data_IF_589597264491
#
_entry.id   IF_589597264491
#
_cell.length_a   1.000
_cell.length_b   1.000
_cell.length_c   1.000
_cell.angle_alpha   90.00
_cell.angle_beta   90.00
_cell.angle_gamma   90.00
#
_symmetry.space_group_name_H-M   'P 1'
#
loop_
_entity.id
_entity.type
_entity.pdbx_description
1 polymer ?
#
# COMPACT_ATOMS: atom_id res chain seq x y z
N UNK A 1 -9.17 -52.77 -29.32
CA UNK A 1 -9.58 -51.50 -29.23
C UNK A 1 -8.50 -50.53 -28.00
N UNK A 2 -7.64 -50.06 -28.18
CA UNK A 2 -6.87 -49.44 -27.40
C UNK A 2 -7.19 -48.35 -27.32
N UNK A 3 -7.75 -47.98 -25.97
CA UNK A 3 -8.01 -46.83 -25.32
C UNK A 3 -6.50 -45.70 -25.18
N UNK A 4 -6.62 -44.52 -26.34
CA UNK A 4 -5.35 -43.97 -25.86
C UNK A 4 -5.41 -43.04 -24.91
N UNK A 5 -3.84 -43.35 -24.54
CA UNK A 5 -3.33 -42.48 -23.28
C UNK A 5 -3.67 -40.96 -23.52
N UNK A 6 -4.07 -40.29 -22.68
CA UNK A 6 -4.26 -38.82 -22.82
C UNK A 6 -2.84 -38.40 -23.14
N UNK A 7 -2.60 -38.04 -23.91
CA UNK A 7 -1.31 -36.92 -24.54
C UNK A 7 -0.68 -36.27 -22.78
N UNK A 8 0.34 -36.26 -22.38
CA UNK A 8 0.67 -35.30 -21.04
C UNK A 8 0.94 -33.77 -21.05
N UNK A 9 0.50 -33.60 -22.49
CA UNK A 9 0.71 -32.27 -23.10
C UNK A 9 -0.48 -31.21 -23.29
N UNK A 10 -1.75 -31.50 -23.19
CA UNK A 10 -2.67 -30.33 -22.67
C UNK A 10 -2.74 -29.61 -21.96
N UNK A 11 -1.30 -29.35 -21.23
CA UNK A 11 -1.20 -28.10 -20.44
C UNK A 11 -1.74 -26.78 -20.91
N UNK A 12 -2.76 -26.60 -20.32
CA UNK A 12 -3.47 -25.30 -20.68
C UNK A 12 -2.51 -24.34 -21.00
N UNK A 13 -2.10 -23.70 -21.85
CA UNK A 13 -1.44 -22.73 -22.30
C UNK A 13 -1.77 -20.54 -21.93
N UNK A 14 -2.90 -21.19 -21.10
CA UNK A 14 -4.39 -19.55 -20.64
C UNK A 14 -4.00 -20.01 -19.31
N UNK A 15 -3.72 -18.87 -18.89
CA UNK A 15 -3.95 -18.58 -17.56
C UNK A 15 -5.62 -18.06 -17.12
N UNK A 16 -5.84 -19.26 -16.09
CA UNK A 16 -7.19 -18.70 -15.19
C UNK A 16 -8.06 -17.39 -15.56
N UNK A 17 -9.40 -17.32 -16.06
CA UNK A 17 -9.86 -15.71 -16.00
C UNK A 17 -9.83 -15.43 -14.43
N UNK A 18 -9.94 -16.18 -13.48
CA UNK A 18 -9.36 -15.97 -12.26
C UNK A 18 -8.04 -15.92 -10.98
N UNK A 19 -7.23 -16.25 -12.27
CA UNK A 19 -5.73 -15.84 -12.42
C UNK A 19 -5.49 -14.13 -11.77
N UNK A 20 -4.69 -13.99 -10.45
CA UNK A 20 -3.89 -12.69 -10.83
C UNK A 20 -2.61 -12.92 -10.24
N UNK A 21 -1.65 -11.58 -9.89
CA UNK A 21 -0.38 -11.82 -9.53
C UNK A 21 -0.58 -10.40 -8.61
N UNK A 22 0.49 -10.60 -7.97
CA UNK A 22 1.17 -9.41 -6.30
C UNK A 22 2.30 -10.15 -6.53
N UNK A 23 2.92 -8.52 -6.28
CA UNK A 23 4.23 -8.82 -5.45
C UNK A 23 4.51 -8.25 -4.06
N UNK A 24 4.94 -9.34 -3.19
CA UNK A 24 5.24 -9.20 -1.91
C UNK A 24 6.31 -9.07 -1.07
N UNK A 25 6.84 -7.92 -0.66
CA UNK A 25 8.19 -7.35 -0.02
C UNK A 25 8.40 -7.97 1.57
N UNK A 26 9.38 -8.43 1.68
CA UNK A 26 9.16 -8.89 3.19
C UNK A 26 9.30 -7.83 4.02
N UNK A 27 10.40 -7.23 3.81
CA UNK A 27 11.11 -6.00 4.82
C UNK A 27 11.15 -4.72 3.50
N UNK A 28 11.17 -3.72 4.31
CA UNK A 28 12.00 -2.38 4.04
C UNK A 28 12.39 -1.78 5.20
N UNK A 29 14.12 -1.76 4.46
CA UNK A 29 14.74 -1.37 5.38
C UNK A 29 14.69 0.57 5.89
N UNK A 30 14.90 0.84 6.05
CA UNK A 30 15.30 2.35 6.84
C UNK A 30 16.51 2.93 5.69
N UNK A 31 17.53 2.07 5.53
CA UNK A 31 18.65 2.83 4.93
C UNK A 31 18.36 2.92 3.31
N UNK A 32 16.84 2.47 3.05
CA UNK A 32 16.56 2.20 1.76
C UNK A 32 15.39 3.13 1.45
N UNK A 33 14.87 3.73 2.59
CA UNK A 33 13.61 4.52 2.78
C UNK A 33 13.89 5.88 1.65
N UNK A 34 14.47 6.29 0.90
CA UNK A 34 14.57 7.78 -0.14
C UNK A 34 14.91 6.40 -1.65
N UNK A 35 15.09 5.21 -1.44
CA UNK A 35 15.12 4.87 -3.28
C UNK A 35 13.79 4.83 -3.67
N UNK A 36 13.31 6.22 -4.48
CA UNK A 36 12.31 5.75 -5.04
C UNK A 36 12.16 5.28 -6.40
N UNK A 37 13.65 4.79 -6.80
CA UNK A 37 14.32 4.30 -8.24
C UNK A 37 12.92 2.49 -8.28
N UNK A 38 12.81 2.50 -6.77
CA UNK A 38 12.66 1.34 -6.97
C UNK A 38 11.17 1.00 -6.88
N UNK A 39 10.46 2.01 -7.20
CA UNK A 39 8.51 2.58 -7.51
C UNK A 39 8.39 2.30 -8.85
N UNK A 40 9.31 3.06 -9.32
CA UNK A 40 9.69 3.69 -10.95
C UNK A 40 9.78 2.14 -11.99
N UNK A 41 10.51 0.84 -11.05
CA UNK A 41 10.96 -0.37 -11.13
C UNK A 41 9.65 -0.94 -11.25
N UNK A 42 8.57 -0.67 -10.29
CA UNK A 42 7.97 -1.28 -9.64
C UNK A 42 6.37 -1.27 -11.01
N UNK A 43 6.54 -0.03 -11.26
CA UNK A 43 5.38 0.22 -12.60
C UNK A 43 5.19 -0.75 -13.34
N UNK A 44 6.63 -0.87 -14.18
CA UNK A 44 7.13 -1.95 -14.85
C UNK A 44 6.14 -3.13 -14.66
N UNK A 45 5.95 -3.45 -13.47
CA UNK A 45 4.78 -4.75 -13.05
C UNK A 45 3.34 -4.65 -13.38
N UNK A 46 2.92 -3.06 -14.16
CA UNK A 46 1.83 -3.22 -14.64
C UNK A 46 0.97 -3.82 -15.74
N UNK A 47 1.73 -4.19 -16.40
CA UNK A 47 1.78 -4.49 -18.13
C UNK A 47 1.66 -5.85 -17.75
N UNK A 48 1.49 -7.21 -16.57
CA UNK A 48 1.44 -8.32 -16.43
C UNK A 48 -0.10 -8.25 -16.08
N UNK A 49 -0.62 -9.41 -16.95
CA UNK A 49 -2.22 -9.64 -16.61
C UNK A 49 -2.73 -9.56 -15.32
N UNK A 50 -3.72 -8.87 -14.90
CA UNK A 50 -4.35 -9.33 -13.43
C UNK A 50 -3.17 -8.79 -12.69
N UNK A 51 -2.20 -7.84 -12.84
CA UNK A 51 -1.47 -7.65 -11.75
C UNK A 51 -2.00 -7.20 -10.34
N UNK A 52 -2.16 -6.93 -9.34
CA UNK A 52 -2.84 -6.37 -8.27
C UNK A 52 -2.33 -5.46 -7.73
N UNK A 53 -1.11 -5.33 -7.63
CA UNK A 53 -0.28 -3.97 -7.33
C UNK A 53 0.97 -5.04 -6.09
N UNK A 54 1.56 -4.61 -5.06
CA UNK A 54 2.52 -4.82 -4.37
C UNK A 54 2.02 -4.33 -2.72
N UNK A 55 2.93 -4.98 -1.83
CA UNK A 55 2.73 -4.76 -0.76
C UNK A 55 4.03 -5.58 0.20
N UNK A 56 3.90 -4.53 1.43
CA UNK A 56 5.69 -4.68 2.15
C UNK A 56 4.58 -5.03 3.61
N UNK A 57 5.59 -6.41 3.76
CA UNK A 57 4.91 -7.25 4.89
C UNK A 57 5.55 -6.10 6.43
N UNK A 58 7.09 -5.91 6.29
CA UNK A 58 7.43 -5.13 7.59
C UNK A 58 8.07 -3.84 6.99
N UNK A 59 7.84 -2.34 6.90
CA UNK A 59 8.41 -1.81 6.85
C UNK A 59 9.39 -1.27 8.36
N UNK A 60 10.83 -0.99 8.31
CA UNK A 60 11.45 -0.54 9.33
C UNK A 60 10.89 1.07 9.40
N UNK A 61 9.23 0.93 10.15
CA UNK A 61 9.22 2.24 10.36
C UNK A 61 8.89 2.77 11.75
N UNK A 62 8.69 4.01 12.10
CA UNK A 62 8.42 4.51 13.62
C UNK A 62 7.24 3.31 14.21
N UNK A 63 6.47 2.68 13.34
CA UNK A 63 5.04 2.00 13.58
C UNK A 63 5.21 0.56 14.07
N UNK A 64 5.21 0.34 15.39
CA UNK A 64 5.49 -1.43 14.80
C UNK A 64 4.57 -2.54 14.11
N UNK A 65 3.41 -2.50 13.87
CA UNK A 65 2.63 -3.13 13.29
C UNK A 65 1.79 -2.48 11.93
N UNK A 66 2.74 -1.42 11.03
CA UNK A 66 2.46 -0.67 9.96
C UNK A 66 2.62 -1.54 8.82
N UNK A 67 1.97 -1.67 7.47
CA UNK A 67 2.46 -2.80 6.61
C UNK A 67 1.92 -1.74 4.91
N UNK A 68 3.00 -1.79 4.52
CA UNK A 68 2.88 -1.22 3.11
C UNK A 68 1.63 -1.66 2.06
N UNK A 69 1.14 -0.43 1.46
CA UNK A 69 0.29 -0.91 -0.58
C UNK A 69 0.87 -0.55 -1.37
N UNK A 70 1.44 -0.72 -2.16
CA UNK A 70 1.54 -0.39 -3.65
C UNK A 70 0.28 -0.71 -4.64
N UNK A 71 -0.66 0.54 -4.88
CA UNK A 71 -1.60 0.24 -5.44
C UNK A 71 -1.40 1.34 -6.94
N UNK A 72 -2.17 1.04 -7.94
CA UNK A 72 -1.91 1.99 -9.18
C UNK A 72 -3.17 2.77 -9.21
N UNK A 73 -2.49 4.21 -9.35
CA UNK A 73 -3.59 4.94 -9.84
C UNK A 73 -3.57 5.86 -11.35
N UNK A 74 -4.74 6.01 -11.99
CA UNK A 74 -4.65 6.42 -12.69
C UNK A 74 -5.44 8.10 -13.08
N UNK A 75 -4.60 8.90 -14.03
CA UNK A 75 -4.40 10.43 -14.04
C UNK A 75 -4.64 10.81 -15.26
N UNK A 76 -5.51 11.74 -15.51
CA UNK A 76 -5.46 12.40 -16.50
C UNK A 76 -4.27 13.28 -17.28
N UNK A 77 -3.00 13.57 -16.09
CA UNK A 77 -1.76 14.80 -16.09
C UNK A 77 -0.84 13.65 -15.99
N UNK A 78 0.47 14.06 -16.22
CA UNK A 78 1.44 13.94 -15.96
C UNK A 78 2.17 14.63 -14.73
N UNK A 79 2.08 13.99 -13.71
CA UNK A 79 2.54 14.50 -12.21
C UNK A 79 3.23 14.51 -11.74
N UNK A 80 4.34 15.41 -11.34
CA UNK A 80 5.56 14.85 -10.88
C UNK A 80 5.59 14.45 -9.67
N UNK A 81 5.91 13.16 -9.24
CA UNK A 81 6.01 12.45 -7.87
C UNK A 81 6.46 13.57 -6.43
N UNK A 82 5.50 13.52 -5.96
CA UNK A 82 5.70 14.20 -4.49
C UNK A 82 5.97 13.14 -3.42
N UNK A 83 6.97 12.79 -3.22
CA UNK A 83 7.68 11.53 -2.40
C UNK A 83 8.18 12.26 -1.11
N UNK A 84 7.88 11.71 -0.07
CA UNK A 84 8.79 11.82 1.25
C UNK A 84 9.08 10.80 2.27
N UNK A 85 8.95 9.58 1.20
CA UNK A 85 9.59 8.68 2.26
C UNK A 85 8.80 7.16 1.96
N UNK A 86 9.46 6.09 1.09
CA UNK A 86 8.82 4.69 1.24
C UNK A 86 8.23 4.46 2.58
N UNK A 87 8.78 4.75 3.88
CA UNK A 87 8.22 4.20 5.54
C UNK A 87 7.07 5.13 5.65
N UNK A 88 6.53 6.14 4.50
CA UNK A 88 5.41 6.84 4.89
C UNK A 88 4.40 7.21 3.60
N UNK A 89 4.97 8.05 2.93
CA UNK A 89 4.69 7.96 1.46
C UNK A 89 4.81 8.27 0.28
N UNK A 90 4.79 7.52 -0.71
CA UNK A 90 5.55 7.93 -2.17
C UNK A 90 4.62 7.46 -3.35
N UNK A 91 5.48 8.05 -4.35
CA UNK A 91 4.91 7.82 -6.00
C UNK A 91 5.56 7.63 -6.68
N UNK A 92 5.50 6.33 -7.87
CA UNK A 92 6.67 6.46 -8.68
C UNK A 92 6.18 7.63 -9.55
N UNK A 93 7.33 8.00 -10.82
CA UNK A 93 7.26 8.66 -12.09
C UNK A 93 5.58 8.12 -12.61
N UNK A 94 4.92 8.89 -13.57
CA UNK A 94 3.89 8.53 -14.69
C UNK A 94 4.49 7.69 -15.65
N UNK A 95 3.48 6.71 -16.49
CA UNK A 95 3.41 5.43 -17.51
C UNK A 95 2.44 5.92 -18.17
N UNK A 96 2.70 6.97 -19.47
CA UNK A 96 1.75 6.92 -20.37
C UNK A 96 1.00 5.81 -21.04
N UNK A 97 -0.61 5.47 -20.71
CA UNK A 97 -0.77 4.70 -21.32
C UNK A 97 -2.24 4.90 -22.13
N UNK A 98 -1.92 5.46 -23.33
CA UNK A 98 -3.07 6.10 -24.15
C UNK A 98 -3.31 7.11 -23.93
N UNK A 99 -4.74 7.65 -23.45
CA UNK A 99 -5.16 8.89 -22.74
C UNK A 99 -4.65 9.18 -21.43
N UNK A 100 -4.77 8.40 -20.68
CA UNK A 100 -4.30 8.47 -19.27
C UNK A 100 -2.58 8.31 -18.59
N UNK A 101 -2.13 8.93 -17.59
CA UNK A 101 -1.14 8.00 -17.27
C UNK A 101 -1.31 7.41 -16.12
N UNK A 102 -0.39 6.34 -16.09
CA UNK A 102 -0.33 5.14 -14.66
C UNK A 102 0.63 6.09 -13.66
N UNK A 103 0.62 5.86 -12.51
CA UNK A 103 1.88 5.56 -11.46
C UNK A 103 1.57 4.48 -10.38
N UNK A 104 2.38 4.17 -9.74
CA UNK A 104 2.08 3.66 -8.43
C UNK A 104 1.80 4.49 -7.49
N UNK A 105 1.39 4.02 -6.15
CA UNK A 105 1.07 4.73 -4.97
C UNK A 105 1.64 3.88 -3.65
N UNK A 106 2.47 3.96 -2.78
CA UNK A 106 2.82 3.40 -1.63
C UNK A 106 2.23 4.49 -0.86
N UNK A 107 1.16 3.62 -0.02
CA UNK A 107 1.08 4.19 1.47
C UNK A 107 1.21 2.89 2.51
N UNK A 108 1.53 3.69 4.04
CA UNK A 108 1.81 2.93 4.99
C UNK A 108 0.51 2.49 5.68
N UNK A 109 0.01 1.82 6.51
CA UNK A 109 -1.09 1.41 7.72
C UNK A 109 -1.04 0.31 8.36
N UNK A 110 -1.51 0.04 9.60
CA UNK A 110 -1.79 -1.15 10.22
C UNK A 110 -2.64 -1.93 9.77
N UNK A 111 -3.84 -1.14 9.16
CA UNK A 111 -5.06 -2.25 8.50
C UNK A 111 -4.63 -2.75 6.79
N UNK A 112 -3.19 -2.15 6.60
CA UNK A 112 -3.53 -2.70 5.39
C UNK A 112 -2.97 -4.35 5.23
N UNK A 113 -2.71 -5.09 6.05
CA UNK A 113 -2.38 -6.62 6.28
C UNK A 113 -3.61 -6.87 5.88
N UNK A 114 -4.38 -6.40 6.96
CA UNK A 114 -5.79 -7.32 6.74
C UNK A 114 -6.61 -6.95 5.63
N UNK A 115 -6.52 -5.45 4.54
CA UNK A 115 -6.91 -5.32 3.26
C UNK A 115 -6.45 -6.63 2.74
N UNK A 116 -5.52 -6.43 2.38
CA UNK A 116 -4.84 -7.26 1.58
C UNK A 116 -4.98 -9.47 1.44
N UNK A 117 -4.73 -9.36 2.58
CA UNK A 117 -5.13 -10.41 3.22
C UNK A 117 -6.48 -11.29 2.71
N UNK A 118 -7.56 -9.95 2.79
CA UNK A 118 -9.14 -10.53 2.47
C UNK A 118 -9.44 -10.34 0.85
N UNK A 119 -8.37 -9.04 0.36
CA UNK A 119 -8.58 -8.94 -0.96
C UNK A 119 -7.95 -10.16 -1.88
N UNK A 120 -6.88 -10.76 -1.39
CA UNK A 120 -6.59 -12.22 -2.05
C UNK A 120 -7.46 -12.99 -1.74
N UNK A 121 -8.44 -13.44 -0.51
CA UNK A 121 -9.33 -14.07 -0.86
C UNK A 121 -10.88 -13.75 -1.75
N UNK A 122 -11.09 -12.54 -1.44
CA UNK A 122 -12.14 -12.08 -2.45
C UNK A 122 -11.55 -12.06 -4.26
N UNK A 123 -10.06 -11.84 -4.30
CA UNK A 123 -10.18 -12.57 -6.08
C UNK A 123 -9.70 -14.01 -5.99
N UNK A 124 -9.36 -14.87 -4.83
CA UNK A 124 -9.36 -16.09 -5.49
C UNK A 124 -10.86 -16.81 -5.49
N UNK A 125 -12.01 -16.00 -4.48
CA UNK A 125 -13.20 -16.02 -5.19
C UNK A 125 -14.01 -15.26 -6.16
N UNK A 126 -13.61 -14.74 -6.61
CA UNK A 126 -14.14 -13.72 -8.46
C UNK A 126 -15.57 -12.72 -7.39
N UNK A 127 -14.94 -12.32 -6.07
CA UNK A 127 -16.10 -11.43 -5.40
C UNK A 127 -15.21 -10.19 -4.86
N UNK A 128 -13.73 -9.93 -5.57
CA UNK A 128 -13.39 -8.86 -5.27
C UNK A 128 -13.80 -7.53 -6.57
N UNK A 129 -13.92 -6.46 -5.82
CA UNK A 129 -14.22 -5.59 -6.28
C UNK A 129 -13.37 -4.08 -6.10
N UNK A 130 -12.64 -3.73 -7.12
CA UNK A 130 -12.13 -2.34 -7.16
C UNK A 130 -12.15 -1.37 -6.43
N UNK A 131 -11.72 -1.17 -5.71
CA UNK A 131 -12.27 0.42 -4.45
C UNK A 131 -13.07 -0.04 -3.92
N UNK A 132 -13.20 -1.30 -3.54
CA UNK A 132 -13.76 -1.55 -2.35
C UNK A 132 -13.63 -2.46 -1.26
N UNK A 133 -13.62 -2.28 0.20
CA UNK A 133 -13.00 -3.15 1.19
C UNK A 133 -13.65 -4.76 0.92
N UNK A 134 -12.98 -5.44 1.07
CA UNK A 134 -13.37 -6.52 0.92
C UNK A 134 -13.26 -7.50 2.38
N UNK A 135 -13.24 -6.92 3.29
CA UNK A 135 -13.72 -7.34 4.58
C UNK A 135 -13.76 -5.91 5.91
N UNK A 136 -13.63 -6.00 6.96
CA UNK A 136 -13.64 -5.02 7.90
C UNK A 136 -12.75 -6.04 9.00
N UNK A 137 -12.82 -7.52 8.78
CA UNK A 137 -12.28 -7.98 9.96
C UNK A 137 -10.69 -7.86 9.96
N UNK A 138 -10.33 -7.51 11.27
CA UNK A 138 -8.43 -7.41 11.58
C UNK A 138 -8.44 -5.92 10.75
N UNK A 139 -9.50 -4.99 10.83
CA UNK A 139 -8.95 -3.31 10.78
C UNK A 139 -9.42 -3.22 12.60
N UNK A 140 -8.19 -2.23 12.72
CA UNK A 140 -7.90 -1.35 14.10
C UNK A 140 -6.37 -0.80 14.12
N UNK A 141 -5.99 -0.24 14.69
CA UNK A 141 -5.15 0.49 15.05
C UNK A 141 -4.41 0.78 16.85
N UNK A 142 -3.16 0.65 17.00
CA UNK A 142 -2.92 0.50 18.28
C UNK A 142 -3.03 1.97 19.38
N UNK A 143 -3.60 3.29 18.09
CA UNK A 143 -3.94 4.37 18.89
C UNK A 143 -5.11 3.81 19.67
N UNK A 144 -6.23 2.72 19.26
CA UNK A 144 -7.17 2.68 20.43
C UNK A 144 -6.95 2.31 21.67
N UNK A 145 -5.26 1.93 22.19
CA UNK A 145 -5.15 2.15 23.50
C UNK A 145 -5.42 3.91 24.28
N UNK A 146 -4.65 4.93 23.34
CA UNK A 146 -5.26 6.46 23.51
C UNK A 146 -6.49 6.66 23.38
N UNK A 147 -7.44 5.40 23.43
CA UNK A 147 -9.28 6.28 22.49
C UNK A 147 -9.36 6.95 21.36
N UNK A 148 -8.11 6.32 19.99
CA UNK A 148 -8.49 6.68 18.75
C UNK A 148 -9.22 5.76 18.23
N UNK A 149 -10.43 5.86 16.95
CA UNK A 149 -10.40 4.81 16.22
C UNK A 149 -9.86 5.02 14.91
N UNK A 150 -9.07 5.69 14.71
CA UNK A 150 -8.12 6.17 13.63
C UNK A 150 -6.61 6.67 13.84
N UNK A 151 -6.15 5.66 13.60
CA UNK A 151 -4.76 5.71 12.97
C UNK A 151 -3.69 7.36 12.22
N UNK A 152 -3.15 7.75 13.73
CA UNK A 152 -2.34 9.27 12.95
C UNK A 152 -0.86 9.14 12.87
N UNK A 153 -0.70 8.63 11.71
CA UNK A 153 0.79 8.88 11.36
C UNK A 153 1.83 9.53 11.18
N UNK A 154 2.64 10.08 12.04
CA UNK A 154 3.98 11.42 11.44
C UNK A 154 4.89 11.16 11.10
N UNK A 155 5.75 12.06 9.74
CA UNK A 155 6.34 11.75 9.41
C UNK A 155 7.80 11.80 10.30
N UNK A 156 7.59 12.87 11.17
CA UNK A 156 8.72 13.19 12.43
C UNK A 156 7.77 13.30 13.36
N UNK A 157 7.87 12.10 14.40
CA UNK A 157 7.07 12.52 15.46
C UNK A 157 8.22 13.53 16.77
N UNK A 158 8.63 14.60 16.11
CA UNK A 158 9.35 15.05 17.24
C UNK A 158 8.75 16.57 16.46
N UNK A 159 8.70 16.59 15.27
CA UNK A 159 7.84 17.85 14.94
C UNK A 159 6.67 18.03 15.70
N UNK A 160 5.37 16.94 15.81
CA UNK A 160 4.29 17.14 16.65
C UNK A 160 4.26 17.35 17.62
N UNK A 161 5.72 16.78 18.50
CA UNK A 161 5.64 16.48 19.68
C UNK A 161 6.18 18.24 20.58
N UNK A 162 7.16 18.76 19.51
CA UNK A 162 7.35 19.84 19.47
C UNK A 162 6.95 21.07 19.25
N UNK A 163 5.59 21.13 18.39
CA UNK A 163 4.36 21.28 17.82
C UNK A 163 3.04 21.54 19.38
N UNK A 164 2.70 20.48 19.76
CA UNK A 164 2.38 19.97 21.04
C UNK A 164 2.78 20.78 22.56
N UNK A 165 4.09 21.51 22.53
CA UNK A 165 4.54 22.19 23.59
C UNK A 165 5.06 22.91 23.24
N UNK A 166 4.70 23.90 22.03
CA UNK A 166 4.29 25.35 21.56
C UNK A 166 2.75 25.59 22.03
N UNK A 167 1.81 24.91 21.22
CA UNK A 167 0.66 25.01 21.74
C UNK A 167 0.32 25.24 23.40
N UNK A 168 0.77 24.11 23.85
CA UNK A 168 0.71 23.98 25.17
C UNK A 168 0.91 25.35 26.23
N UNK A 169 2.16 26.05 25.77
CA UNK A 169 2.73 27.17 26.08
C UNK A 169 1.86 28.36 26.00
N UNK A 170 1.45 28.42 24.32
CA UNK A 170 0.59 29.63 24.25
C UNK A 170 -1.13 29.42 24.82
N UNK A 171 -1.29 28.18 25.45
CA UNK A 171 -2.82 28.38 25.93
C UNK A 171 -2.46 28.26 27.63
N UNK A 172 -1.15 28.08 28.23
CA UNK A 172 -1.12 28.24 29.39
C UNK A 172 -1.11 29.20 30.17
N UNK A 173 -0.17 30.50 28.80
CA UNK A 173 0.34 32.10 29.40
C UNK A 173 -0.58 32.64 29.24
N UNK A 174 -1.72 32.34 28.45
CA UNK A 174 -3.15 32.63 29.08
C UNK A 174 -3.92 32.48 29.61
N UNK A 175 -3.56 31.39 30.24
CA UNK A 175 -4.53 31.09 31.96
C UNK A 175 -4.02 31.69 32.97
N UNK A 176 -2.57 32.37 33.32
CA UNK A 176 -2.20 32.72 34.24
C UNK A 176 -2.21 34.49 34.35
N UNK A 177 -2.94 34.89 32.96
CA UNK A 177 -3.20 36.40 32.58
C UNK A 177 -4.46 36.99 33.21
N UNK A 178 -5.24 35.96 33.69
CA UNK A 178 -6.72 36.17 34.27
C UNK A 178 -6.53 36.27 35.67
#
# INVERSE_FOLDING_TARGET
MGISKPSIHDYKFYLPKNFFCATVFFELHKSNEMDFGALDAFLEGSDLRNFYGGYILRPESHEKYSSGIVKFEYLHEDEKPRNRSLLFWAYSKCKKQGDFYLRSRLNQSETYFSEFAFDIVALLKGTYKPYALSSMYGFGTSDWEKGSAVSTTYINPDDVKKHKEEIARFFNDTSENK
#
